data_IF_647201662110
#
_entry.id   IF_647201662110
#
_cell.length_a   1.000
_cell.length_b   1.000
_cell.length_c   1.000
_cell.angle_alpha   90.00
_cell.angle_beta   90.00
_cell.angle_gamma   90.00
#
_symmetry.space_group_name_H-M   'P 1'
#
loop_
_entity.id
_entity.type
_entity.pdbx_description
1 polymer ?
#
# COMPACT_ATOMS: atom_id res chain seq x y z
N UNK A 1 -4.84 -8.36 -23.79
CA UNK A 1 -4.62 -6.97 -23.14
C UNK A 1 -3.59 -7.12 -22.34
N UNK A 2 -2.90 -5.72 -22.14
CA UNK A 2 -1.94 -5.37 -21.67
C UNK A 2 -1.94 -5.70 -20.28
N UNK A 3 -0.84 -6.81 -19.93
CA UNK A 3 -0.83 -7.03 -18.17
C UNK A 3 -0.19 -5.73 -17.42
N UNK A 4 -1.60 -5.68 -16.50
CA UNK A 4 -1.26 -4.60 -15.62
C UNK A 4 0.13 -5.35 -14.34
N UNK A 5 0.89 -4.26 -14.33
CA UNK A 5 1.68 -4.95 -13.43
C UNK A 5 1.60 -4.54 -11.62
N UNK A 6 1.42 -5.41 -11.14
CA UNK A 6 0.76 -5.55 -9.48
C UNK A 6 1.87 -4.44 -8.92
N UNK A 7 2.00 -3.26 -8.05
CA UNK A 7 2.00 -2.83 -7.15
C UNK A 7 2.24 -3.31 -5.71
N UNK A 8 3.70 -3.65 -5.63
CA UNK A 8 3.53 -4.42 -4.31
C UNK A 8 4.02 -3.74 -3.16
N UNK A 9 3.01 -3.63 -1.86
CA UNK A 9 2.88 -2.90 -0.53
C UNK A 9 3.99 -4.17 0.57
N UNK A 10 4.91 -3.78 1.16
CA UNK A 10 5.75 -4.65 2.10
C UNK A 10 5.31 -4.07 3.51
N UNK A 11 5.03 -5.08 4.27
CA UNK A 11 4.70 -4.53 5.92
C UNK A 11 5.74 -4.79 6.24
N UNK A 12 6.76 -4.75 7.64
CA UNK A 12 7.30 -5.13 7.78
C UNK A 12 6.94 -4.96 9.26
N UNK A 13 6.23 -5.73 10.38
CA UNK A 13 6.10 -5.75 11.84
C UNK A 13 6.79 -6.08 12.85
N UNK A 14 6.70 -5.39 14.07
CA UNK A 14 7.63 -5.63 15.32
C UNK A 14 7.28 -7.18 15.60
N UNK A 15 7.91 -8.17 14.74
CA UNK A 15 7.84 -9.89 15.11
C UNK A 15 8.65 -10.58 14.84
N UNK A 16 8.53 -11.34 15.00
CA UNK A 16 9.89 -12.74 14.73
C UNK A 16 10.75 -12.98 15.69
N UNK A 17 11.78 -13.53 14.88
CA UNK A 17 12.82 -14.30 15.89
C UNK A 17 14.74 -14.12 15.37
N UNK A 18 15.09 -14.09 15.76
CA UNK A 18 16.79 -14.03 15.12
C UNK A 18 17.23 -14.76 16.43
N UNK A 19 17.94 -16.10 15.63
CA UNK A 19 18.82 -16.96 16.86
C UNK A 19 18.00 -16.56 18.24
N UNK A 20 18.69 -16.32 19.08
CA UNK A 20 18.50 -16.36 20.46
C UNK A 20 17.03 -15.10 20.95
N UNK A 21 16.91 -14.41 20.52
CA UNK A 21 16.20 -13.02 20.41
C UNK A 21 14.69 -13.47 19.83
N UNK A 22 13.82 -13.01 20.07
CA UNK A 22 12.29 -13.21 20.00
C UNK A 22 11.48 -12.08 19.93
N UNK A 23 10.77 -11.63 19.48
CA UNK A 23 9.44 -10.50 19.84
C UNK A 23 8.47 -11.43 20.09
N UNK A 24 8.27 -11.09 21.82
CA UNK A 24 6.65 -11.55 21.99
C UNK A 24 5.93 -10.56 22.40
N UNK A 25 5.86 -9.52 22.23
CA UNK A 25 5.30 -8.67 23.02
C UNK A 25 4.56 -7.76 21.43
N UNK A 26 3.21 -7.56 21.46
CA UNK A 26 2.35 -7.11 20.76
C UNK A 26 2.64 -6.14 20.07
N UNK A 27 2.61 -4.96 18.74
CA UNK A 27 2.57 -4.13 18.50
C UNK A 27 1.78 -3.25 18.08
N UNK A 28 0.83 -2.36 18.57
CA UNK A 28 -0.44 -1.80 18.17
C UNK A 28 -0.41 -1.06 17.32
N UNK A 29 0.92 -0.48 16.91
CA UNK A 29 1.13 0.59 15.65
C UNK A 29 1.07 -0.64 14.20
N UNK A 30 1.82 -1.74 14.20
CA UNK A 30 1.80 -2.39 13.43
C UNK A 30 0.45 -2.93 13.07
N UNK A 31 -0.51 -3.43 14.46
CA UNK A 31 -1.99 -4.06 14.07
C UNK A 31 -2.44 -2.85 12.98
N UNK A 32 -2.51 -1.33 13.53
CA UNK A 32 -3.34 -0.25 12.84
C UNK A 32 -2.88 -0.18 11.53
N UNK A 33 -1.60 -0.26 11.83
CA UNK A 33 -0.61 -0.18 9.98
C UNK A 33 -1.69 -0.98 8.96
N UNK A 34 -1.22 -2.54 9.69
CA UNK A 34 -2.00 -3.64 8.35
C UNK A 34 -3.38 -3.44 8.12
N UNK A 35 -4.26 -3.06 9.30
CA UNK A 35 -5.46 -2.67 9.16
C UNK A 35 -6.10 -1.68 8.26
N UNK A 36 -5.33 -0.24 8.20
CA UNK A 36 -5.05 0.88 7.47
C UNK A 36 -4.63 0.62 5.82
N UNK A 37 -3.75 -0.33 5.63
CA UNK A 37 -3.24 -0.88 4.50
C UNK A 37 -4.80 -1.60 3.58
N UNK A 38 -5.06 -2.81 4.63
CA UNK A 38 -5.99 -3.28 4.37
C UNK A 38 -7.33 -2.47 4.06
N UNK A 39 -7.74 -1.74 4.65
CA UNK A 39 -8.78 -0.94 4.23
C UNK A 39 -8.50 -0.18 2.89
N UNK A 40 -7.88 0.50 2.78
CA UNK A 40 -7.37 1.48 1.69
C UNK A 40 -7.50 0.84 0.39
N UNK A 41 -6.78 -0.87 0.74
CA UNK A 41 -6.65 -1.92 -1.09
C UNK A 41 -8.06 -2.30 -0.78
N UNK A 42 -9.09 -2.33 0.08
CA UNK A 42 -10.61 -2.27 -0.28
C UNK A 42 -11.11 -1.21 -0.62
N UNK A 43 -10.72 -0.33 -0.23
CA UNK A 43 -12.02 0.93 -0.64
C UNK A 43 -11.18 1.98 -1.79
N UNK A 44 -9.94 2.54 -1.48
CA UNK A 44 -9.44 3.56 -2.43
C UNK A 44 -8.69 3.10 -3.44
N UNK A 45 -8.17 2.00 -3.28
CA UNK A 45 -7.40 1.21 -4.54
C UNK A 45 -8.34 -0.10 -4.85
N UNK A 46 -8.99 -0.18 -5.10
CA UNK A 46 -10.23 -0.89 -5.36
C UNK A 46 -10.15 -0.99 -7.07
N UNK A 47 -9.75 -2.14 -8.10
CA UNK A 47 -9.56 -2.55 -9.20
C UNK A 47 -8.11 -1.72 -9.17
N UNK A 48 -7.15 -1.46 -8.65
CA UNK A 48 -5.65 -1.22 -8.69
C UNK A 48 -4.84 -2.85 -8.49
N UNK A 49 -4.08 -3.33 -9.49
CA UNK A 49 -3.09 -4.98 -9.15
C UNK A 49 -2.51 -4.03 -8.05
N UNK A 50 -2.43 -4.50 -6.57
CA UNK A 50 -2.23 -4.41 -5.46
C UNK A 50 -1.84 -5.78 -4.91
N UNK A 51 -0.46 -6.07 -4.28
CA UNK A 51 -0.22 -7.38 -3.59
C UNK A 51 0.59 -6.81 -2.22
N UNK A 52 -0.23 -7.53 -1.07
CA UNK A 52 0.58 -7.21 0.27
C UNK A 52 0.99 -7.92 1.19
N UNK A 53 2.36 -7.91 0.92
CA UNK A 53 3.35 -8.83 1.71
C UNK A 53 3.87 -8.45 2.83
N UNK A 54 3.40 -8.82 3.87
CA UNK A 54 3.12 -9.03 5.47
C UNK A 54 4.97 -9.98 5.96
N UNK A 55 6.01 -9.19 6.42
CA UNK A 55 7.10 -9.93 6.95
C UNK A 55 7.36 -9.89 8.72
N UNK A 56 7.71 -10.63 9.38
CA UNK A 56 8.23 -10.21 10.84
C UNK A 56 9.79 -9.82 10.38
N UNK A 57 9.60 -8.65 11.39
CA UNK A 57 10.71 -7.33 11.07
C UNK A 57 12.04 -8.08 11.32
N UNK A 58 11.84 -8.79 13.07
CA UNK A 58 12.81 -9.59 13.32
C UNK A 58 13.56 -10.37 12.47
N UNK A 59 12.86 -11.63 11.52
CA UNK A 59 13.38 -12.48 11.22
C UNK A 59 14.27 -12.03 9.74
N UNK A 60 13.70 -10.94 9.32
CA UNK A 60 13.57 -10.18 8.16
C UNK A 60 14.70 -8.52 8.17
N UNK A 61 15.41 -8.69 8.98
CA UNK A 61 15.84 -7.26 9.74
C UNK A 61 16.57 -6.38 8.78
N UNK A 62 17.54 -7.62 7.70
CA UNK A 62 18.26 -7.08 6.82
C UNK A 62 17.63 -6.42 5.31
N UNK A 63 16.73 -6.74 5.46
CA UNK A 63 15.98 -6.27 4.08
C UNK A 63 15.46 -5.21 4.29
N UNK A 64 14.90 -4.07 5.20
CA UNK A 64 13.73 -3.31 5.38
C UNK A 64 15.85 -2.20 5.66
N UNK A 65 16.65 -2.51 6.22
CA UNK A 65 17.65 -2.18 6.63
C UNK A 65 18.68 -1.55 4.99
N UNK A 66 18.77 -2.81 4.53
CA UNK A 66 18.90 -1.79 2.93
C UNK A 66 18.74 -0.63 2.44
N UNK A 67 17.39 -0.80 2.57
CA UNK A 67 16.35 0.43 2.16
C UNK A 67 16.54 1.51 3.00
N UNK A 68 17.39 1.55 4.16
CA UNK A 68 17.81 2.33 5.19
C UNK A 68 16.29 2.98 5.92
N UNK A 69 15.70 1.64 6.09
CA UNK A 69 14.61 1.52 7.27
C UNK A 69 14.85 1.11 8.50
N UNK A 70 14.68 1.55 10.04
CA UNK A 70 15.22 0.52 11.06
C UNK A 70 13.93 0.12 11.92
N UNK A 71 13.01 1.43 11.85
CA UNK A 71 12.13 1.08 13.27
C UNK A 71 10.44 0.37 12.45
N UNK A 72 10.49 -0.09 12.98
CA UNK A 72 8.82 -1.20 12.75
C UNK A 72 7.83 -0.37 13.42
N UNK A 73 6.46 -0.60 12.47
CA UNK A 73 6.13 -1.05 11.33
C UNK A 73 6.81 -0.19 10.49
N UNK A 74 7.40 -0.91 9.60
CA UNK A 74 7.59 -0.15 8.06
C UNK A 74 7.06 -0.83 7.06
N UNK A 75 6.83 -0.01 6.48
CA UNK A 75 5.70 0.05 4.88
C UNK A 75 6.59 0.35 3.87
N UNK A 76 6.61 -0.16 2.72
CA UNK A 76 7.25 -0.03 1.67
C UNK A 76 6.15 -0.07 0.16
N UNK A 77 6.60 0.56 -0.57
CA UNK A 77 5.70 0.70 -2.32
C UNK A 77 6.91 0.61 -2.78
N UNK A 78 6.76 -0.54 -3.74
CA UNK A 78 7.89 -0.87 -4.99
C UNK A 78 9.50 -1.10 -4.59
N UNK A 79 9.79 -1.17 -3.17
CA UNK A 79 10.90 -1.07 -3.15
C UNK A 79 11.56 -0.10 -2.36
N UNK A 80 10.38 1.15 -2.68
CA UNK A 80 10.19 2.69 -1.73
C UNK A 80 10.01 2.97 -0.17
N UNK A 81 10.60 3.29 0.75
CA UNK A 81 10.23 2.90 2.20
C UNK A 81 9.63 4.81 2.52
N UNK A 82 7.99 3.90 2.73
CA UNK A 82 7.23 5.24 2.96
C UNK A 82 6.47 5.91 4.13
N UNK A 83 6.85 4.97 5.15
CA UNK A 83 6.74 5.01 6.46
C UNK A 83 7.65 4.12 7.29
N UNK A 84 7.77 4.84 8.71
CA UNK A 84 8.22 3.62 9.85
C UNK A 84 8.21 4.19 11.18
N UNK A 85 7.93 3.43 12.06
CA UNK A 85 7.92 3.55 13.77
C UNK A 85 6.64 4.86 13.71
N UNK A 86 5.48 4.86 13.29
CA UNK A 86 4.49 5.01 13.22
C UNK A 86 3.27 4.50 12.69
N UNK A 87 2.04 4.90 13.11
CA UNK A 87 0.83 4.10 12.47
C UNK A 87 1.11 5.08 11.13
N UNK A 88 0.69 4.34 10.18
CA UNK A 88 0.26 4.35 8.66
C UNK A 88 -0.29 5.75 8.29
N UNK A 89 -0.11 6.95 7.49
CA UNK A 89 -0.88 7.59 6.93
C UNK A 89 -1.68 7.38 5.51
N UNK A 90 -3.22 6.98 5.49
CA UNK A 90 -3.49 6.72 4.41
C UNK A 90 -3.48 7.12 2.98
N UNK A 91 -3.34 8.56 3.55
CA UNK A 91 -3.39 9.62 2.03
C UNK A 91 -1.89 9.40 1.44
N UNK A 92 -0.94 9.05 2.66
CA UNK A 92 0.87 8.83 1.99
C UNK A 92 0.55 7.39 1.35
N UNK A 93 0.11 6.56 1.68
CA UNK A 93 -0.33 4.89 1.14
C UNK A 93 -0.55 4.93 -0.49
N UNK A 94 -1.70 5.49 -0.32
CA UNK A 94 -2.71 5.95 -1.91
C UNK A 94 -1.71 6.52 -2.67
N UNK A 95 -0.86 7.75 -1.89
CA UNK A 95 -0.58 8.58 -2.96
C UNK A 95 1.31 7.76 -3.72
N UNK A 96 1.52 6.80 -2.50
CA UNK A 96 2.76 6.08 -3.19
C UNK A 96 2.15 4.96 -3.80
N UNK A 97 0.95 4.46 -3.80
CA UNK A 97 0.63 3.79 -4.68
C UNK A 97 -0.24 4.29 -6.05
N UNK A 98 -0.54 5.55 -6.40
CA UNK A 98 -1.05 5.67 -7.32
C UNK A 98 0.53 6.01 -8.01
N UNK A 99 1.26 6.99 -7.25
CA UNK A 99 2.44 6.87 -8.28
C UNK A 99 3.42 6.13 -8.70
N UNK A 100 3.36 4.95 -7.73
CA UNK A 100 3.49 3.46 -8.78
C UNK A 100 3.03 2.91 -9.86
N UNK A 101 1.70 2.94 -9.45
CA UNK A 101 0.77 2.75 -10.55
C UNK A 101 1.29 3.20 -11.83
N UNK A 102 1.35 4.18 -11.98
CA UNK A 102 1.78 5.21 -12.74
C UNK A 102 2.74 5.18 -14.47
N UNK A 103 4.05 4.56 -12.99
CA UNK A 103 4.91 4.33 -13.88
C UNK A 103 5.21 3.14 -14.67
N UNK A 104 4.84 2.12 -13.52
CA UNK A 104 4.66 0.69 -14.09
C UNK A 104 3.37 0.44 -15.36
N UNK A 105 2.73 1.38 -15.76
CA UNK A 105 1.38 0.87 -16.50
C UNK A 105 1.37 2.08 -17.23
N UNK A 106 1.52 1.56 -18.35
CA UNK A 106 0.98 2.62 -19.51
C UNK A 106 -0.67 3.12 -19.95
N UNK A 107 -0.68 4.37 -19.52
CA UNK A 107 -2.07 5.27 -19.26
C UNK A 107 -2.74 4.43 -20.60
N UNK A 108 -3.71 3.70 -20.82
CA UNK A 108 -4.76 3.27 -21.89
C UNK A 108 -5.95 4.04 -21.67
N UNK A 109 -5.91 5.12 -20.98
CA UNK A 109 -7.09 5.83 -20.30
C UNK A 109 -6.77 6.24 -19.06
N UNK A 110 -8.13 7.07 -18.97
CA UNK A 110 -8.15 7.62 -17.44
C UNK A 110 -8.17 6.38 -15.86
N UNK A 111 -7.72 6.60 -14.96
CA UNK A 111 -7.95 5.71 -13.89
C UNK A 111 -7.97 7.34 -12.26
N UNK A 112 -8.95 6.73 -11.97
CA UNK A 112 -9.58 7.85 -10.85
C UNK A 112 -9.26 7.17 -9.36
N UNK A 113 -7.90 7.99 -8.78
CA UNK A 113 -7.77 7.22 -7.11
C UNK A 113 -9.07 8.74 -7.07
N UNK A 114 -9.20 7.79 -5.48
CA UNK A 114 -10.28 8.67 -4.70
C UNK A 114 -10.56 8.49 -3.25
N UNK A 115 -10.69 8.90 -2.42
CA UNK A 115 -11.03 8.31 -0.85
C UNK A 115 -12.26 8.07 -0.59
N UNK A 116 -12.73 6.91 0.11
CA UNK A 116 -14.27 7.02 0.60
C UNK A 116 -15.22 7.44 1.07
N UNK A 117 -16.03 7.99 0.79
CA UNK A 117 -16.94 8.57 1.23
C UNK A 117 -16.70 10.33 0.97
N UNK A 118 -16.21 10.47 0.23
CA UNK A 118 -15.57 11.99 -0.52
C UNK A 118 -16.55 12.00 -1.66
N UNK A 119 -17.55 13.90 -1.52
CA UNK A 119 -18.67 13.67 -2.51
C UNK A 119 -18.03 13.89 -3.63
N UNK A 120 -17.21 14.99 -3.80
CA UNK A 120 -16.19 15.37 -5.16
C UNK A 120 -15.50 13.75 -5.86
N UNK A 121 -14.86 13.06 -4.97
CA UNK A 121 -14.31 11.88 -5.61
C UNK A 121 -15.43 10.87 -5.93
N UNK A 122 -16.56 10.84 -5.43
CA UNK A 122 -17.56 10.08 -6.01
C UNK A 122 -17.92 10.50 -7.34
N UNK A 123 -18.70 12.18 -7.48
CA UNK A 123 -19.20 12.70 -8.67
C UNK A 123 -17.56 12.68 -9.69
N UNK A 124 -16.32 12.40 -9.20
CA UNK A 124 -14.97 12.34 -10.71
C UNK A 124 -15.45 11.58 -11.26
N UNK A 125 -15.90 10.06 -10.05
CA UNK A 125 -15.97 8.84 -10.99
C UNK A 125 -17.46 8.44 -11.73
N UNK A 126 -18.33 9.45 -11.39
CA UNK A 126 -19.88 8.87 -12.32
C UNK A 126 -20.09 10.49 -13.26
N UNK A 127 -18.40 10.56 -13.72
CA UNK A 127 -18.30 11.11 -14.62
C UNK A 127 -18.51 10.30 -16.53
N UNK A 128 -19.14 10.69 -17.27
CA UNK A 128 -19.77 9.88 -18.46
C UNK A 128 -17.85 9.33 -19.15
N UNK A 129 -18.02 8.01 -19.61
CA UNK A 129 -16.63 7.33 -19.86
C UNK A 129 -15.73 6.47 -19.11
N UNK A 130 -16.38 6.13 -17.46
CA UNK A 130 -15.19 5.65 -16.98
C UNK A 130 -16.68 4.25 -16.47
N UNK A 131 -15.91 3.40 -15.54
CA UNK A 131 -16.78 2.50 -15.21
C UNK A 131 -16.75 2.97 -13.79
N UNK A 132 -17.46 2.03 -12.78
CA UNK A 132 -17.32 2.32 -11.13
C UNK A 132 -16.62 2.70 -10.68
N UNK A 133 -14.85 2.26 -11.16
CA UNK A 133 -13.40 2.33 -10.66
C UNK A 133 -13.07 2.97 -11.17
N UNK A 134 -13.76 3.71 -12.62
CA UNK A 134 -13.20 5.28 -13.17
C UNK A 134 -11.72 4.58 -14.09
N UNK A 135 -12.26 3.31 -14.31
CA UNK A 135 -11.17 2.79 -15.79
C UNK A 135 -12.16 3.25 -16.89
N UNK A 136 -11.64 3.65 -18.01
CA UNK A 136 -12.69 4.01 -19.30
C UNK A 136 -13.28 2.55 -19.75
N UNK A 137 -14.45 2.58 -20.29
CA UNK A 137 -15.43 2.17 -20.59
C UNK A 137 -15.57 2.06 -22.44
N UNK A 138 -14.76 1.73 -23.02
CA UNK A 138 -14.64 1.76 -24.65
C UNK A 138 -15.15 0.51 -25.29
#
# INVERSE_FOLDING_TARGET
>A
MPQRQPVTIILYRWAGAWGPFKVSIPCGECTLTRDIISDTIKHELAGIGVELQVYDWLSCWWRPLQKGAWHAPIVMVDGRVISQGAALNRGVLTQAVAEAYALSNPVVGNVLFGKQGCPHCQRAKELPGTDKYGIPVF
#
